data_IF_229358993204
#
_entry.id   IF_229358993204
#
_cell.length_a   1.000
_cell.length_b   1.000
_cell.length_c   1.000
_cell.angle_alpha   90.00
_cell.angle_beta   90.00
_cell.angle_gamma   90.00
#
_symmetry.space_group_name_H-M   'P 1'
#
loop_
_entity.id
_entity.type
_entity.pdbx_description
1 polymer ?
#
# COMPACT_ATOMS: atom_id res chain seq x y z
N UNK A 1 -12.10 -19.26 -8.75
CA UNK A 1 -12.04 -19.36 -7.39
C UNK A 1 -12.51 -18.14 -6.61
N UNK A 2 -13.77 -17.57 -5.75
CA UNK A 2 -13.97 -16.73 -5.42
C UNK A 2 -12.65 -16.96 -3.89
N UNK A 3 -11.94 -15.47 -4.01
CA UNK A 3 -10.86 -15.32 -3.12
C UNK A 3 -11.90 -15.38 -1.58
N UNK A 4 -11.57 -16.85 -1.01
CA UNK A 4 -11.84 -16.32 0.69
C UNK A 4 -11.18 -15.39 1.03
N UNK A 5 -11.89 -13.77 1.22
CA UNK A 5 -11.94 -13.13 2.60
C UNK A 5 -11.35 -13.78 3.82
N UNK A 6 -10.47 -13.35 4.12
CA UNK A 6 -10.03 -13.96 5.43
C UNK A 6 -11.10 -12.83 6.75
N UNK A 7 -11.84 -14.14 6.95
CA UNK A 7 -13.28 -13.59 7.71
C UNK A 7 -13.14 -12.65 9.15
N UNK A 8 -13.96 -12.05 9.46
CA UNK A 8 -13.93 -11.35 10.66
C UNK A 8 -12.83 -11.34 11.83
N UNK A 9 -12.57 -12.82 11.92
CA UNK A 9 -11.15 -13.02 12.70
C UNK A 9 -9.69 -13.14 12.49
N UNK A 10 -9.66 -13.26 11.14
CA UNK A 10 -8.22 -13.21 10.82
C UNK A 10 -7.81 -11.72 10.89
N UNK A 11 -8.79 -10.74 10.42
CA UNK A 11 -9.13 -8.92 10.41
C UNK A 11 -8.67 -8.95 11.81
N UNK A 12 -9.31 -9.43 12.55
CA UNK A 12 -9.34 -8.93 14.20
C UNK A 12 -7.59 -9.15 14.69
N UNK A 13 -7.39 -10.68 14.24
CA UNK A 13 -5.84 -11.15 14.34
C UNK A 13 -4.70 -10.06 13.86
N UNK A 14 -4.72 -9.70 12.80
CA UNK A 14 -3.85 -8.76 12.62
C UNK A 14 -4.04 -7.21 13.12
N UNK A 15 -5.56 -6.44 13.19
CA UNK A 15 -5.47 -5.33 14.48
C UNK A 15 -4.56 -5.45 15.58
N UNK A 16 -4.85 -7.14 16.08
CA UNK A 16 -4.27 -7.54 17.60
C UNK A 16 -2.47 -7.35 16.83
N UNK A 17 -2.03 -7.78 16.11
CA UNK A 17 -0.39 -7.44 15.68
C UNK A 17 -0.36 -6.17 15.71
N UNK A 18 -0.63 -5.89 15.32
CA UNK A 18 -0.28 -3.92 14.81
C UNK A 18 -0.74 -3.54 16.64
N UNK A 19 -1.38 -4.21 17.28
CA UNK A 19 -1.74 -3.48 18.76
C UNK A 19 -0.42 -4.37 19.40
N UNK A 20 0.05 -5.39 19.40
CA UNK A 20 1.37 -5.94 20.19
C UNK A 20 2.14 -5.30 19.27
N UNK A 21 2.45 -4.28 18.50
CA UNK A 21 3.89 -4.13 18.37
C UNK A 21 4.29 -4.61 16.75
N UNK A 22 3.75 -5.37 16.27
CA UNK A 22 4.76 -6.80 15.41
C UNK A 22 4.64 -5.58 13.98
N UNK A 23 3.70 -4.45 13.86
CA UNK A 23 3.98 -3.91 12.76
C UNK A 23 4.51 -2.66 13.24
N UNK A 24 5.14 -1.19 12.71
CA UNK A 24 5.20 -0.38 12.41
C UNK A 24 4.31 0.54 11.99
N UNK A 25 3.23 1.62 12.26
CA UNK A 25 2.53 2.09 11.97
C UNK A 25 3.14 3.39 11.36
N UNK A 26 3.23 3.90 9.85
CA UNK A 26 3.59 4.76 9.88
C UNK A 26 2.68 6.19 9.74
N UNK A 27 2.29 7.27 10.56
CA UNK A 27 1.95 8.16 10.37
C UNK A 27 1.50 8.87 9.28
N UNK A 28 0.44 9.05 8.83
CA UNK A 28 0.11 9.67 7.36
C UNK A 28 0.20 11.02 7.99
N UNK A 29 0.68 12.16 7.10
CA UNK A 29 1.20 13.48 7.67
C UNK A 29 0.72 13.96 6.38
N UNK A 30 0.44 16.05 6.43
CA UNK A 30 0.10 16.06 4.88
C UNK A 30 1.08 16.26 3.82
N UNK A 31 2.54 15.46 4.05
CA UNK A 31 3.26 15.60 3.11
C UNK A 31 3.15 14.06 2.43
N UNK A 32 3.03 13.04 2.87
CA UNK A 32 2.12 11.84 2.71
C UNK A 32 0.50 11.52 1.81
N UNK A 33 -0.29 12.81 2.15
CA UNK A 33 -1.18 13.13 1.39
C UNK A 33 -1.33 13.61 0.42
N UNK A 34 -0.75 15.02 0.69
CA UNK A 34 -0.03 15.86 -1.19
C UNK A 34 1.16 14.17 -2.17
N UNK A 35 1.81 13.88 -1.65
CA UNK A 35 2.46 13.01 -2.47
C UNK A 35 1.31 11.20 -3.10
N UNK A 36 0.79 11.15 -2.03
CA UNK A 36 -0.30 9.89 -2.67
C UNK A 36 -1.15 10.71 -3.25
N UNK A 37 -1.58 11.91 -3.68
CA UNK A 37 -2.88 12.50 -4.87
C UNK A 37 -2.07 11.96 -5.93
N UNK A 38 -0.62 12.24 -5.88
CA UNK A 38 -0.07 12.47 -7.72
C UNK A 38 -0.24 10.98 -8.18
N UNK A 39 0.11 10.11 -7.40
CA UNK A 39 -0.27 8.98 -8.53
C UNK A 39 -2.00 8.90 -8.96
N UNK A 40 -2.82 9.27 -7.53
CA UNK A 40 -4.05 8.97 -8.52
C UNK A 40 -4.45 9.63 -9.01
N UNK A 41 -4.08 10.99 -9.70
CA UNK A 41 -3.97 11.92 -10.67
C UNK A 41 -3.44 11.06 -11.90
N UNK A 42 -2.51 10.74 -11.53
CA UNK A 42 -1.66 10.56 -12.70
C UNK A 42 -2.35 9.06 -13.83
N UNK A 43 -2.56 8.24 -12.62
CA UNK A 43 -3.54 6.92 -13.02
C UNK A 43 -4.75 6.83 -12.74
N UNK A 44 -5.33 8.49 -13.34
CA UNK A 44 -6.91 8.00 -13.45
C UNK A 44 -7.71 7.72 -13.97
N UNK A 45 -7.26 6.54 -15.38
CA UNK A 45 -7.51 6.11 -15.85
C UNK A 45 -7.59 4.48 -15.34
N UNK A 46 -6.81 4.05 -14.03
CA UNK A 46 -6.70 2.91 -13.11
C UNK A 46 -7.10 3.41 -12.09
N UNK A 47 -8.12 3.14 -11.35
CA UNK A 47 -9.20 3.56 -10.08
C UNK A 47 -7.87 3.27 -8.63
N UNK A 48 -6.86 3.89 -8.48
CA UNK A 48 -6.32 3.61 -7.41
C UNK A 48 -6.53 3.98 -5.95
N UNK A 49 -7.11 2.78 -5.42
CA UNK A 49 -7.70 3.68 -3.84
C UNK A 49 -6.44 4.24 -3.32
N UNK A 50 -7.24 5.05 -2.35
CA UNK A 50 -6.53 5.82 -1.80
C UNK A 50 -5.48 5.65 -0.61
N UNK A 51 -6.02 4.34 -0.35
CA UNK A 51 -5.26 3.04 0.28
C UNK A 51 -3.46 2.73 -0.21
N UNK A 52 -3.96 2.11 -1.68
CA UNK A 52 -3.20 2.28 -2.52
C UNK A 52 -1.90 3.25 -2.64
N UNK A 53 -2.64 4.64 -2.83
CA UNK A 53 -2.04 5.65 -3.13
C UNK A 53 -0.94 6.24 -1.71
N UNK A 54 -1.19 5.83 -0.51
CA UNK A 54 -0.75 5.76 0.65
C UNK A 54 0.91 5.02 1.14
N UNK A 55 0.12 4.01 0.58
CA UNK A 55 1.44 2.72 0.47
C UNK A 55 2.63 2.85 -0.69
N UNK A 56 2.26 4.09 -1.91
CA UNK A 56 3.13 4.42 -2.56
C UNK A 56 3.89 5.42 -1.76
N UNK A 57 2.72 6.53 -1.91
CA UNK A 57 3.76 7.63 -0.58
C UNK A 57 4.92 7.39 0.35
N UNK A 58 4.52 6.36 1.38
CA UNK A 58 5.11 5.76 2.63
C UNK A 58 6.27 5.08 1.98
N UNK A 59 5.79 4.10 0.65
CA UNK A 59 7.43 3.50 0.28
C UNK A 59 8.35 4.05 -0.69
N UNK A 60 8.10 4.97 -0.99
CA UNK A 60 8.77 6.32 -1.27
C UNK A 60 9.71 6.91 -0.35
N UNK A 61 8.80 7.76 0.61
CA UNK A 61 9.45 8.55 2.14
C UNK A 61 10.65 7.44 2.61
N UNK A 62 10.40 5.79 2.72
CA UNK A 62 11.44 4.79 3.67
C UNK A 62 12.08 4.54 2.06
N UNK A 63 12.15 4.45 0.92
CA UNK A 63 12.86 4.02 -0.12
C UNK A 63 12.74 2.59 -0.40
N UNK A 64 11.75 2.23 0.24
CA UNK A 64 11.37 0.93 0.13
C UNK A 64 10.95 -0.09 -1.21
N UNK A 65 11.64 -0.73 -1.89
CA UNK A 65 11.53 -1.34 -3.05
C UNK A 65 10.66 -2.66 -3.18
N UNK A 66 9.98 -3.24 -1.64
CA UNK A 66 8.94 -4.18 -1.79
C UNK A 66 7.79 -3.76 -1.21
N UNK A 67 6.66 -4.32 -2.01
CA UNK A 67 4.97 -4.41 -1.43
C UNK A 67 4.75 -5.54 -0.87
N UNK A 68 4.32 -5.64 -0.01
CA UNK A 68 3.84 -6.90 0.31
C UNK A 68 2.03 -6.36 0.04
N UNK A 69 1.54 -7.32 -0.96
CA UNK A 69 0.03 -7.31 -1.60
C UNK A 69 -0.24 -7.91 -2.30
N UNK A 70 -2.16 -8.71 -2.30
CA UNK A 70 -2.75 -9.43 -2.57
C UNK A 70 -2.64 -9.01 -4.03
N UNK A 71 -3.27 -7.66 -4.69
CA UNK A 71 -3.91 -7.04 -5.72
C UNK A 71 -2.34 -6.22 -5.97
N UNK A 72 -1.98 -7.27 -7.02
CA UNK A 72 -1.00 -7.20 -8.24
C UNK A 72 -1.49 -5.95 -9.60
N UNK A 73 -2.50 -6.53 -9.96
CA UNK A 73 -3.09 -5.10 -10.84
C UNK A 73 -2.81 -3.92 -10.57
N UNK A 74 -3.21 -3.57 -9.37
CA UNK A 74 -2.67 -1.91 -9.15
C UNK A 74 -1.39 -1.44 -8.76
N UNK A 75 -0.69 -2.59 -8.24
CA UNK A 75 0.70 -2.19 -7.81
C UNK A 75 1.43 -2.58 -8.47
N UNK A 76 1.65 -3.42 -9.83
CA UNK A 76 2.45 -3.48 -10.74
C UNK A 76 2.47 -2.11 -11.43
N UNK A 77 1.59 -1.32 -11.27
CA UNK A 77 1.31 -0.46 -12.77
C UNK A 77 2.21 0.68 -12.38
N UNK A 78 1.80 1.19 -11.06
CA UNK A 78 2.69 2.50 -10.22
C UNK A 78 4.03 2.40 -10.35
N UNK A 79 4.89 3.48 -10.82
CA UNK A 79 6.10 4.03 -10.90
C UNK A 79 6.15 4.39 -10.09
N UNK A 80 7.01 4.34 -8.93
CA UNK A 80 8.03 4.99 -7.76
C UNK A 80 9.17 5.83 -8.06
N UNK A 81 8.94 6.70 -7.63
CA UNK A 81 10.40 7.83 -7.71
C UNK A 81 11.96 7.17 -7.75
N UNK A 82 12.08 6.32 -6.25
CA UNK A 82 13.15 5.90 -5.98
C UNK A 82 13.95 4.45 -7.11
N UNK A 83 12.65 3.79 -7.67
CA UNK A 83 12.83 2.43 -8.29
C UNK A 83 11.93 2.05 -9.42
N UNK A 84 13.03 1.23 -10.29
CA UNK A 84 11.91 1.59 -11.79
C UNK A 84 10.67 0.48 -11.88
N UNK A 85 10.35 -0.33 -10.83
CA UNK A 85 9.23 -0.78 -10.51
C UNK A 85 8.99 -1.64 -8.87
N UNK A 86 8.06 -1.72 -7.95
CA UNK A 86 8.26 -2.35 -7.25
C UNK A 86 8.40 -3.82 -7.28
N UNK A 87 8.86 -4.65 -6.31
CA UNK A 87 8.79 -5.74 -5.99
C UNK A 87 7.94 -6.54 -4.79
N UNK A 88 6.75 -7.03 -6.21
CA UNK A 88 5.26 -7.33 -5.03
C UNK A 88 5.76 -8.43 -4.63
N UNK A 89 5.67 -8.68 -3.18
CA UNK A 89 5.28 -10.05 -2.35
C UNK A 89 4.42 -10.12 -1.90
N UNK A 90 3.89 -11.42 -1.02
CA UNK A 90 4.19 -12.29 -1.75
C UNK A 90 4.10 -12.00 -3.40
#
# INVERSE_FOLDING_TARGET
MPSSRAGAKAEADVLRDVADGVYDLVPVSSSEAARAADPVERYADLPLGTADAFVVAVAEKFRAGGIATLDRRHSGIVRPAHVTAFTLLP
#
